data_IF_097310788203
#
_entry.id   IF_097310788203
#
_cell.length_a   1.000
_cell.length_b   1.000
_cell.length_c   1.000
_cell.angle_alpha   90.00
_cell.angle_beta   90.00
_cell.angle_gamma   90.00
#
_symmetry.space_group_name_H-M   'P 1'
#
loop_
_entity.id
_entity.type
_entity.pdbx_description
1 polymer ?
#
# COMPACT_ATOMS: atom_id res chain seq x y z
N UNK A 1 5.01 -1.68 44.54
CA UNK A 1 4.07 -0.69 44.96
C UNK A 1 5.62 0.46 45.88
N UNK A 2 5.89 0.17 46.72
CA UNK A 2 7.17 0.99 47.49
C UNK A 2 8.01 1.80 46.27
N UNK A 3 8.80 1.25 45.71
CA UNK A 3 9.51 1.29 44.78
C UNK A 3 8.77 2.93 43.58
N UNK A 4 7.95 1.77 43.36
CA UNK A 4 6.87 3.00 41.61
C UNK A 4 6.61 4.24 42.54
N UNK A 5 6.50 4.23 44.23
CA UNK A 5 5.88 5.52 44.79
C UNK A 5 7.08 6.53 45.18
N UNK A 6 8.30 5.71 45.74
CA UNK A 6 9.48 6.79 45.58
C UNK A 6 9.94 7.48 44.56
N UNK A 7 9.69 6.79 43.48
CA UNK A 7 9.90 6.96 41.59
C UNK A 7 9.22 8.26 41.05
N UNK A 8 8.10 8.22 42.07
CA UNK A 8 6.60 8.89 41.79
C UNK A 8 7.26 10.12 42.74
N UNK A 9 7.58 10.86 43.71
CA UNK A 9 8.02 11.42 44.68
C UNK A 9 9.16 12.29 44.24
N UNK A 10 10.22 11.63 43.31
CA UNK A 10 11.03 12.02 43.20
C UNK A 10 11.02 12.64 41.67
N UNK A 11 10.14 12.49 41.17
CA UNK A 11 9.62 13.10 39.71
C UNK A 11 9.18 14.10 39.86
N UNK A 12 7.84 14.05 41.14
CA UNK A 12 6.74 15.38 41.51
C UNK A 12 8.19 16.75 41.41
N UNK A 13 9.06 16.33 42.56
CA UNK A 13 10.09 17.45 43.40
C UNK A 13 10.78 17.75 42.18
N UNK A 14 11.74 16.86 41.42
CA UNK A 14 12.34 17.37 40.23
C UNK A 14 11.51 18.32 39.45
N UNK A 15 10.18 17.77 39.30
CA UNK A 15 9.05 18.80 38.03
C UNK A 15 8.76 20.57 38.96
N UNK A 16 8.74 19.93 40.30
CA UNK A 16 8.80 21.40 41.07
C UNK A 16 9.90 22.70 40.85
N UNK A 17 10.75 22.23 40.93
CA UNK A 17 12.61 22.59 40.44
C UNK A 17 12.93 23.14 39.38
N UNK A 18 12.12 22.03 38.28
CA UNK A 18 11.99 22.52 37.31
C UNK A 18 10.98 24.03 36.35
N UNK A 19 9.90 23.91 37.42
CA UNK A 19 9.11 25.10 36.68
C UNK A 19 9.46 26.21 37.89
N UNK A 20 10.10 26.47 38.88
CA UNK A 20 10.88 27.64 39.75
C UNK A 20 11.88 28.03 38.52
N UNK A 21 12.95 26.80 38.37
CA UNK A 21 13.68 27.02 37.29
C UNK A 21 13.51 27.72 35.78
N UNK A 22 12.38 27.65 35.60
CA UNK A 22 11.58 28.25 34.27
C UNK A 22 11.75 30.00 34.28
N UNK A 23 11.43 30.38 36.03
CA UNK A 23 11.33 31.88 36.34
C UNK A 23 13.27 32.35 36.50
N UNK A 24 14.24 31.70 36.23
CA UNK A 24 15.87 32.05 36.31
C UNK A 24 16.49 32.02 34.84
N UNK A 25 15.44 31.66 33.96
CA UNK A 25 15.67 31.64 32.50
C UNK A 25 17.33 31.02 32.36
N UNK A 26 17.29 29.90 33.19
CA UNK A 26 18.18 28.53 32.92
C UNK A 26 17.61 27.15 32.29
N UNK A 27 17.23 27.64 31.23
CA UNK A 27 16.84 26.86 30.19
C UNK A 27 17.76 25.25 30.19
N UNK A 28 19.04 25.48 30.27
CA UNK A 28 19.97 24.47 29.31
C UNK A 28 20.03 23.57 30.93
N UNK A 29 19.78 23.91 32.01
CA UNK A 29 19.53 22.97 32.90
C UNK A 29 18.29 22.24 33.02
N UNK A 30 17.39 23.03 32.42
CA UNK A 30 15.84 21.95 32.86
C UNK A 30 15.84 20.97 31.68
N UNK A 31 16.64 21.16 30.50
CA UNK A 31 16.62 20.21 29.42
C UNK A 31 17.38 18.93 29.77
N UNK A 32 18.30 19.38 30.29
CA UNK A 32 19.56 18.25 31.01
C UNK A 32 18.51 17.21 31.67
N UNK A 33 17.94 18.45 32.93
CA UNK A 33 17.57 17.27 33.89
C UNK A 33 16.44 16.24 32.97
N UNK A 34 15.04 17.08 32.37
CA UNK A 34 14.27 16.18 31.61
C UNK A 34 15.04 15.35 31.07
N UNK A 35 16.21 15.50 29.78
CA UNK A 35 16.43 14.22 29.83
C UNK A 35 17.13 13.19 30.51
N UNK A 36 17.61 13.47 31.37
CA UNK A 36 18.20 12.66 32.55
C UNK A 36 17.14 11.59 32.71
N UNK A 37 15.77 12.27 33.37
CA UNK A 37 15.09 11.75 33.85
C UNK A 37 14.58 10.86 32.76
N UNK A 38 14.44 11.09 31.60
CA UNK A 38 13.57 9.95 30.23
C UNK A 38 15.01 9.00 30.27
N UNK A 39 16.05 9.52 30.48
CA UNK A 39 16.86 8.42 30.62
C UNK A 39 16.70 7.09 31.23
N UNK A 40 16.78 7.76 32.78
CA UNK A 40 16.55 6.82 33.65
C UNK A 40 15.38 5.87 33.84
N UNK A 41 14.30 6.15 33.47
CA UNK A 41 13.14 6.07 33.52
C UNK A 41 12.86 4.94 31.75
N UNK A 42 14.02 4.93 31.19
CA UNK A 42 13.93 3.79 29.82
C UNK A 42 15.06 2.42 30.58
N UNK A 43 15.42 2.51 31.28
CA UNK A 43 16.34 1.13 31.10
C UNK A 43 16.03 0.39 32.37
N UNK A 44 15.23 0.57 33.07
CA UNK A 44 14.42 -0.43 34.04
C UNK A 44 13.17 -1.36 33.23
N UNK A 45 12.69 -1.10 33.14
CA UNK A 45 11.32 -1.44 32.40
C UNK A 45 10.12 -0.94 33.57
N UNK A 46 10.22 -0.32 34.34
CA UNK A 46 9.39 -0.15 35.84
C UNK A 46 9.08 1.41 35.35
N UNK A 47 7.75 1.33 35.03
CA UNK A 47 6.71 2.18 34.07
C UNK A 47 6.27 3.35 35.53
N UNK A 48 6.57 4.54 35.69
CA UNK A 48 5.95 5.45 36.41
C UNK A 48 4.54 5.43 36.35
N UNK A 49 4.11 5.31 37.28
CA UNK A 49 2.21 5.81 37.75
C UNK A 49 2.49 7.01 38.23
N UNK A 50 1.47 7.37 37.31
CA UNK A 50 1.27 8.86 37.18
C UNK A 50 0.18 9.32 38.48
N UNK A 51 0.14 10.69 38.95
CA UNK A 51 -0.22 10.88 39.81
C UNK A 51 -0.63 12.58 39.17
N UNK A 52 -2.23 12.89 39.62
CA UNK A 52 -2.41 14.00 39.51
C UNK A 52 -1.98 15.41 39.31
N UNK A 53 -1.08 15.12 40.85
CA UNK A 53 -0.34 16.48 41.52
C UNK A 53 0.54 16.78 39.79
N UNK A 54 1.26 15.80 39.48
CA UNK A 54 2.04 15.19 38.21
C UNK A 54 1.87 15.66 37.23
N UNK A 55 0.58 15.27 36.53
CA UNK A 55 -0.43 15.68 35.62
C UNK A 55 -0.45 17.40 35.33
N UNK A 56 -0.81 17.92 36.42
CA UNK A 56 -0.66 19.11 36.92
C UNK A 56 0.74 20.05 36.44
N UNK A 57 1.83 19.72 36.95
CA UNK A 57 3.32 19.88 37.01
C UNK A 57 3.53 19.95 35.76
N UNK A 58 3.77 18.49 34.52
CA UNK A 58 4.05 18.81 33.81
C UNK A 58 3.13 19.55 32.38
N UNK A 59 1.51 19.44 32.60
CA UNK A 59 1.03 20.57 32.28
C UNK A 59 1.66 22.40 32.59
N UNK A 60 1.59 22.62 33.28
CA UNK A 60 2.39 23.88 33.58
C UNK A 60 3.53 24.14 33.18
N UNK A 61 4.57 23.62 33.68
CA UNK A 61 5.86 23.02 32.74
C UNK A 61 5.34 23.28 31.59
N UNK A 62 5.08 22.32 30.57
CA UNK A 62 4.35 22.78 29.33
C UNK A 62 3.80 23.90 28.67
N UNK A 63 2.88 24.32 29.14
CA UNK A 63 2.47 25.61 29.01
C UNK A 63 3.56 26.51 29.27
N UNK A 64 4.23 26.78 30.77
CA UNK A 64 5.37 27.95 30.12
C UNK A 64 6.42 27.67 28.66
N UNK A 65 6.65 26.42 28.82
CA UNK A 65 7.91 25.94 27.77
C UNK A 65 6.92 26.84 25.90
N UNK A 66 5.70 26.42 26.16
CA UNK A 66 4.57 26.44 24.60
C UNK A 66 5.20 28.13 24.35
N UNK A 67 4.56 28.46 25.69
CA UNK A 67 4.08 30.41 25.89
C UNK A 67 5.52 31.00 25.38
N UNK A 68 6.39 30.48 25.73
CA UNK A 68 7.92 31.22 25.18
C UNK A 68 8.22 30.63 23.95
N UNK A 69 7.63 29.55 23.68
CA UNK A 69 8.37 28.93 22.10
C UNK A 69 7.48 29.87 21.11
N UNK A 70 6.42 30.10 21.38
CA UNK A 70 5.53 31.06 20.30
C UNK A 70 6.12 32.60 20.51
N UNK A 71 6.68 32.93 21.39
CA UNK A 71 7.19 34.49 21.71
C UNK A 71 8.91 34.70 21.19
N UNK A 72 9.81 33.87 21.51
CA UNK A 72 11.05 34.26 21.59
C UNK A 72 11.87 33.04 20.54
N UNK A 73 10.59 32.24 19.46
CA UNK A 73 10.98 31.45 18.24
C UNK A 73 12.49 30.50 19.04
N UNK A 74 13.12 30.32 20.19
CA UNK A 74 14.44 29.90 20.58
C UNK A 74 14.45 27.97 20.21
N UNK A 75 15.54 28.13 19.98
CA UNK A 75 15.21 26.32 19.36
C UNK A 75 15.75 25.40 20.18
N UNK A 76 15.96 26.10 21.64
CA UNK A 76 16.19 25.50 22.88
C UNK A 76 14.78 24.93 23.21
N UNK A 77 13.34 25.88 22.91
CA UNK A 77 12.22 25.26 23.76
C UNK A 77 11.59 24.15 23.06
N UNK A 78 12.16 23.86 21.72
CA UNK A 78 12.26 22.40 21.32
C UNK A 78 11.92 21.29 21.65
N UNK A 79 13.39 21.34 22.01
CA UNK A 79 14.08 20.04 22.81
C UNK A 79 13.79 19.88 24.05
N UNK A 80 13.26 20.89 24.81
CA UNK A 80 12.58 20.47 26.65
C UNK A 80 11.31 20.08 25.44
N UNK A 81 10.26 20.56 24.70
CA UNK A 81 9.09 19.80 24.65
C UNK A 81 9.13 18.32 24.21
N UNK A 82 10.41 17.95 23.50
CA UNK A 82 10.64 16.67 22.72
C UNK A 82 10.82 15.80 23.61
N UNK A 83 11.80 16.32 24.99
CA UNK A 83 12.27 15.93 26.57
C UNK A 83 10.58 15.71 26.83
N UNK A 84 9.59 16.31 27.11
CA UNK A 84 8.51 16.51 28.04
C UNK A 84 7.92 15.35 27.49
N UNK A 85 7.95 15.43 26.15
CA UNK A 85 6.47 14.15 25.36
C UNK A 85 7.49 12.69 25.22
N UNK A 86 8.70 12.55 25.14
CA UNK A 86 9.41 11.40 25.72
C UNK A 86 8.75 10.76 26.80
N UNK A 87 8.89 11.58 27.78
CA UNK A 87 8.78 11.20 29.20
C UNK A 87 6.83 10.64 29.42
N UNK A 88 6.68 11.28 28.50
CA UNK A 88 4.73 10.77 28.34
C UNK A 88 4.58 9.42 27.72
N UNK A 89 5.30 9.48 26.43
CA UNK A 89 5.14 8.40 25.56
C UNK A 89 5.68 7.31 26.82
N UNK A 90 6.95 7.59 27.09
CA UNK A 90 7.54 6.40 28.42
C UNK A 90 6.35 5.87 29.29
N UNK A 91 5.66 6.95 29.99
CA UNK A 91 4.41 6.99 31.56
C UNK A 91 3.32 6.02 30.68
N UNK A 92 2.69 6.68 29.19
CA UNK A 92 1.32 5.75 28.85
C UNK A 92 1.47 4.36 28.37
N UNK A 93 2.84 4.03 27.75
CA UNK A 93 3.22 2.75 26.78
C UNK A 93 2.50 1.87 28.14
N UNK A 94 1.22 1.02 27.48
CA UNK A 94 0.99 0.04 28.18
C UNK A 94 0.41 0.34 29.39
N UNK A 95 -0.04 1.51 30.28
CA UNK A 95 -0.79 1.82 31.65
C UNK A 95 -1.43 2.48 31.33
N UNK A 96 -2.68 1.29 31.23
CA UNK A 96 -4.11 1.86 31.14
C UNK A 96 -4.45 3.20 32.03
N UNK A 97 -3.88 2.99 33.53
CA UNK A 97 -4.25 3.83 34.74
C UNK A 97 -3.65 5.20 34.62
N UNK A 98 -2.63 5.36 33.97
CA UNK A 98 -2.16 6.26 33.30
C UNK A 98 -2.96 7.34 32.27
N UNK A 99 -3.45 6.20 31.49
CA UNK A 99 -4.33 6.70 29.75
C UNK A 99 -5.24 7.37 30.42
N UNK A 100 -5.79 6.62 31.71
CA UNK A 100 -7.38 7.46 32.35
C UNK A 100 -6.64 8.76 32.65
N UNK A 101 -6.05 8.72 33.85
CA UNK A 101 -6.05 10.27 34.44
C UNK A 101 -5.14 11.01 33.08
N UNK A 102 -4.74 11.09 32.47
CA UNK A 102 -4.83 11.82 30.59
C UNK A 102 -6.68 12.43 30.02
N UNK A 103 -6.89 10.87 30.62
CA UNK A 103 -8.99 11.68 29.47
C UNK A 103 -9.05 12.50 30.54
N UNK A 104 -8.97 12.36 31.84
CA UNK A 104 -9.43 13.15 32.77
C UNK A 104 -9.15 14.45 32.95
N UNK A 105 -7.80 14.45 32.88
CA UNK A 105 -7.76 15.98 32.63
C UNK A 105 -7.37 16.51 30.86
N UNK A 106 -8.62 16.43 30.22
CA UNK A 106 -8.71 17.16 28.73
C UNK A 106 -7.77 18.19 28.59
N UNK A 107 -7.98 19.31 29.26
CA UNK A 107 -7.35 20.62 29.66
C UNK A 107 -5.44 20.93 28.87
N UNK A 108 -5.08 19.81 29.55
CA UNK A 108 -3.47 19.29 28.73
C UNK A 108 -3.16 18.53 27.31
N UNK A 109 -4.13 17.83 27.42
CA UNK A 109 -4.68 17.18 25.96
C UNK A 109 -4.91 18.02 25.04
N UNK A 110 -5.71 19.14 25.42
CA UNK A 110 -5.77 19.99 24.38
C UNK A 110 -5.06 21.07 24.03
N UNK A 111 -4.12 21.52 25.16
CA UNK A 111 -2.93 21.82 25.30
C UNK A 111 -2.01 21.48 24.06
N UNK A 112 -1.48 19.99 24.17
CA UNK A 112 -1.07 19.12 23.32
C UNK A 112 -1.17 19.31 22.18
N UNK A 113 -3.04 18.84 21.49
CA UNK A 113 -3.25 18.94 20.25
C UNK A 113 -3.09 20.22 19.68
N UNK A 114 -3.48 21.61 20.60
CA UNK A 114 -3.30 22.92 19.72
C UNK A 114 -2.04 22.80 19.46
N UNK A 115 -0.80 22.98 20.34
CA UNK A 115 0.37 22.61 19.97
C UNK A 115 0.97 22.15 18.85
N UNK A 116 0.31 20.37 18.42
CA UNK A 116 0.71 19.52 17.34
C UNK A 116 0.38 20.36 16.53
N UNK A 117 -1.26 20.80 16.32
CA UNK A 117 -1.87 21.27 15.15
C UNK A 117 -1.22 22.91 14.86
N UNK A 118 -0.56 23.77 15.69
CA UNK A 118 0.30 24.71 14.76
C UNK A 118 1.29 24.61 14.26
N UNK A 119 2.50 23.39 14.82
CA UNK A 119 3.57 23.20 14.48
C UNK A 119 3.03 22.58 13.22
N UNK A 120 2.23 21.77 12.87
CA UNK A 120 1.86 20.94 11.63
C UNK A 120 1.64 21.95 10.55
N UNK A 121 0.28 22.98 10.80
CA UNK A 121 1.25 24.18 10.12
C UNK A 121 2.39 25.04 9.42
N UNK A 122 2.83 24.50 10.32
CA UNK A 122 4.30 25.38 9.85
C UNK A 122 5.31 24.28 8.83
N UNK A 123 5.18 22.72 8.83
CA UNK A 123 5.20 21.73 8.58
C UNK A 123 5.20 22.19 6.88
N UNK A 124 4.07 22.92 6.42
CA UNK A 124 3.80 22.80 5.23
C UNK A 124 3.94 24.21 4.49
N UNK A 125 4.89 24.94 4.82
CA UNK A 125 5.04 26.06 4.31
C UNK A 125 6.52 25.63 4.27
N UNK A 126 6.69 26.23 2.84
CA UNK A 126 7.67 26.24 1.55
C UNK A 126 8.34 27.83 2.40
N UNK A 127 8.65 27.75 3.46
CA UNK A 127 9.24 29.25 3.69
C UNK A 127 11.09 28.53 3.94
N UNK A 128 11.72 28.58 2.64
CA UNK A 128 12.92 28.33 2.13
C UNK A 128 14.71 28.98 2.93
N UNK A 129 13.86 29.92 4.47
CA UNK A 129 14.95 31.09 4.95
C UNK A 129 14.43 30.78 6.70
N UNK A 130 14.46 29.87 6.73
CA UNK A 130 13.96 29.70 8.70
C UNK A 130 15.52 28.33 8.82
N UNK A 131 16.36 28.59 9.24
CA UNK A 131 17.80 28.24 9.93
C UNK A 131 17.36 26.58 10.00
N UNK A 132 17.93 25.88 9.46
CA UNK A 132 17.85 24.25 9.47
C UNK A 132 18.24 23.66 10.92
N UNK A 133 18.81 24.34 11.64
CA UNK A 133 18.86 24.00 12.99
C UNK A 133 17.43 23.84 13.95
N UNK A 134 16.84 25.08 13.69
CA UNK A 134 15.22 24.86 14.61
C UNK A 134 14.24 24.28 14.05
N UNK A 135 14.01 23.96 12.58
CA UNK A 135 13.51 23.55 12.08
C UNK A 135 13.38 21.70 12.35
N UNK A 136 14.52 21.47 12.49
CA UNK A 136 14.93 19.81 12.94
C UNK A 136 14.38 19.46 14.45
N UNK A 137 14.84 20.15 15.02
CA UNK A 137 14.20 20.51 16.45
C UNK A 137 12.97 20.61 16.53
N UNK A 138 12.04 21.17 15.69
CA UNK A 138 10.62 21.23 15.42
C UNK A 138 9.87 19.95 15.45
N UNK A 139 10.66 19.42 14.18
CA UNK A 139 10.62 17.96 13.51
C UNK A 139 10.82 16.95 14.43
N UNK A 140 11.74 17.28 15.40
CA UNK A 140 12.00 15.78 16.68
C UNK A 140 11.00 16.32 17.88
N UNK A 141 10.64 17.35 17.95
CA UNK A 141 9.31 17.81 18.98
C UNK A 141 8.29 16.99 18.70
N UNK A 142 7.93 17.21 17.34
CA UNK A 142 6.39 16.66 16.62
C UNK A 142 6.39 15.52 16.51
N UNK A 143 7.53 14.78 16.14
CA UNK A 143 7.74 13.52 16.04
C UNK A 143 7.26 12.84 17.68
N UNK A 144 8.58 12.73 18.67
CA UNK A 144 7.89 12.72 20.04
C UNK A 144 6.21 13.00 20.05
N UNK A 145 5.75 14.23 20.23
CA UNK A 145 4.31 14.34 20.44
C UNK A 145 4.02 13.66 19.77
N UNK A 146 3.75 13.08 18.50
CA UNK A 146 3.02 11.67 17.71
C UNK A 146 3.40 10.69 17.98
N UNK A 147 4.89 10.28 18.70
CA UNK A 147 5.09 8.85 19.96
C UNK A 147 3.92 8.73 20.59
N UNK A 148 3.95 9.80 21.54
CA UNK A 148 2.95 9.85 22.55
C UNK A 148 1.69 9.73 22.29
N UNK A 149 1.33 10.28 21.26
CA UNK A 149 -0.42 10.36 20.65
C UNK A 149 -0.28 8.82 20.27
N UNK A 150 0.25 7.74 19.83
CA UNK A 150 0.38 6.50 19.27
C UNK A 150 0.31 5.89 20.70
N UNK A 151 1.59 5.66 21.83
CA UNK A 151 1.22 5.07 22.88
C UNK A 151 0.13 5.33 23.35
N UNK A 152 -0.45 6.61 23.87
CA UNK A 152 -2.01 7.01 24.47
C UNK A 152 -2.85 5.92 23.37
N UNK A 153 -3.23 5.61 22.59
CA UNK A 153 -4.37 5.21 22.07
C UNK A 153 -3.92 4.00 21.52
N UNK A 154 -2.78 3.07 21.55
CA UNK A 154 -2.33 2.14 21.68
C UNK A 154 -2.69 0.89 22.88
N UNK A 155 -3.26 1.42 23.60
CA UNK A 155 -3.01 1.27 25.09
C UNK A 155 -4.19 0.17 25.54
N UNK A 156 -5.23 0.62 24.72
CA UNK A 156 -6.86 -0.44 24.55
C UNK A 156 -7.08 -0.99 23.49
N UNK A 157 -7.32 -2.14 23.31
CA UNK A 157 -7.99 -2.59 22.06
C UNK A 157 -9.63 -2.65 22.31
N UNK A 158 -10.23 -2.08 23.16
CA UNK A 158 -11.58 -2.30 23.00
C UNK A 158 -12.04 -1.14 22.23
N UNK A 159 -13.95 -1.32 21.98
CA UNK A 159 -14.14 -0.47 20.78
C UNK A 159 -14.71 0.44 22.17
N UNK A 160 -15.20 1.63 21.85
CA UNK A 160 -15.33 2.89 22.72
C UNK A 160 -14.61 3.42 23.55
N UNK A 161 -13.30 2.77 23.81
CA UNK A 161 -11.69 3.46 24.24
C UNK A 161 -12.42 5.32 24.09
N UNK A 162 -12.13 5.81 25.09
CA UNK A 162 -12.40 7.23 25.87
C UNK A 162 -10.83 7.86 24.97
N UNK A 163 -10.20 7.82 25.22
CA UNK A 163 -8.66 8.13 24.47
C UNK A 163 -8.53 8.09 23.28
N UNK A 164 -9.04 7.04 22.53
CA UNK A 164 -9.54 6.78 21.36
C UNK A 164 -10.67 7.64 20.76
N UNK A 165 -11.57 8.06 21.01
CA UNK A 165 -12.52 8.77 20.33
C UNK A 165 -12.11 10.12 20.84
N UNK A 166 -11.37 10.68 22.02
CA UNK A 166 -10.67 12.08 22.15
C UNK A 166 -9.91 12.52 21.64
N UNK A 167 -9.06 11.69 21.06
CA UNK A 167 -7.58 12.02 20.35
C UNK A 167 -8.00 12.22 18.39
N UNK A 168 -8.89 11.06 18.09
CA UNK A 168 -9.73 11.43 16.86
C UNK A 168 -10.71 12.44 16.67
N UNK A 169 -11.29 12.99 17.98
CA UNK A 169 -12.40 14.49 17.64
C UNK A 169 -11.51 15.37 17.42
N UNK A 170 -9.89 15.37 18.14
CA UNK A 170 -9.18 16.47 18.47
C UNK A 170 -8.26 16.07 17.35
N UNK A 171 -7.52 15.40 17.14
CA UNK A 171 -6.66 15.19 16.02
C UNK A 171 -7.15 14.79 14.50
N UNK A 172 -7.72 16.37 14.75
CA UNK A 172 -8.82 16.34 13.37
C UNK A 172 -8.15 15.99 11.71
N UNK A 173 -9.05 15.57 11.09
CA UNK A 173 -8.45 15.09 9.72
C UNK A 173 -7.56 16.08 8.86
N UNK A 174 -7.87 17.55 9.19
CA UNK A 174 -6.55 18.58 8.42
C UNK A 174 -5.36 18.14 8.68
N UNK A 175 -5.20 17.87 10.31
CA UNK A 175 -3.98 17.61 10.78
C UNK A 175 -3.33 16.53 10.42
N UNK A 176 -4.26 15.20 10.62
CA UNK A 176 -3.91 13.96 9.99
C UNK A 176 -3.47 14.44 8.54
N UNK A 177 -4.13 14.88 7.84
CA UNK A 177 -3.99 15.15 6.09
C UNK A 177 -2.48 15.71 5.91
N UNK A 178 -2.17 16.82 6.55
CA UNK A 178 -1.23 17.64 6.36
C UNK A 178 0.27 16.43 7.34
N UNK A 179 0.32 15.58 8.06
CA UNK A 179 1.36 15.33 8.48
C UNK A 179 1.18 13.97 7.80
N UNK A 180 0.29 13.05 7.03
CA UNK A 180 0.47 12.35 6.16
C UNK A 180 1.11 12.56 4.77
N UNK A 181 1.11 14.13 4.83
CA UNK A 181 1.86 15.21 3.35
C UNK A 181 2.93 15.17 3.28
N UNK A 182 3.26 15.11 4.79
CA UNK A 182 5.18 15.76 4.82
C UNK A 182 6.09 14.88 4.54
N UNK A 183 7.55 16.08 4.05
CA UNK A 183 8.65 15.07 3.39
C UNK A 183 9.22 13.93 4.38
N UNK A 184 8.72 13.94 5.38
CA UNK A 184 9.77 13.46 6.53
C UNK A 184 8.87 11.85 7.04
N UNK A 185 9.07 10.94 6.19
CA UNK A 185 8.88 9.29 6.71
C UNK A 185 8.63 9.18 8.07
N UNK A 186 9.09 8.96 8.87
CA UNK A 186 8.94 8.75 10.24
C UNK A 186 8.18 9.50 10.68
N UNK A 187 7.87 10.67 10.50
CA UNK A 187 6.38 11.60 10.82
C UNK A 187 5.01 10.92 10.28
N UNK A 188 5.27 10.22 8.84
CA UNK A 188 3.88 9.95 8.34
C UNK A 188 3.96 8.45 8.84
N UNK A 189 4.47 7.48 9.35
CA UNK A 189 4.95 6.29 9.95
C UNK A 189 4.06 6.33 11.33
N UNK A 190 4.75 7.31 12.03
CA UNK A 190 4.09 7.68 13.31
C UNK A 190 2.49 7.69 13.15
N UNK A 191 2.05 8.90 12.65
CA UNK A 191 1.19 8.98 12.11
C UNK A 191 -0.47 8.17 11.49
N UNK A 192 -0.06 7.39 10.92
CA UNK A 192 -0.49 5.87 10.53
C UNK A 192 -0.62 5.28 11.67
N UNK A 193 0.13 5.05 12.80
CA UNK A 193 -0.25 4.22 13.67
C UNK A 193 -1.23 5.05 14.28
N UNK A 194 -1.25 5.78 14.70
CA UNK A 194 -2.16 6.63 15.87
C UNK A 194 -3.75 6.84 15.01
N UNK A 195 -3.72 6.25 13.67
CA UNK A 195 -4.69 6.50 12.65
C UNK A 195 -5.61 4.92 13.06
N UNK A 196 -4.57 3.32 12.41
CA UNK A 196 -5.07 2.71 12.67
C UNK A 196 -5.46 2.44 14.27
N UNK A 197 -4.83 2.66 15.09
CA UNK A 197 -5.30 2.24 16.41
C UNK A 197 -6.84 3.11 16.50
N UNK A 198 -6.81 4.24 16.45
CA UNK A 198 -8.10 4.48 16.50
C UNK A 198 -9.13 3.91 15.61
N UNK A 199 -8.96 4.32 14.69
CA UNK A 199 -10.15 3.26 13.44
C UNK A 199 -9.90 1.77 13.67
N UNK A 200 -9.54 0.95 15.06
CA UNK A 200 -10.02 -0.22 15.53
C UNK A 200 -11.32 -0.08 16.45
N UNK A 201 -11.75 1.12 16.54
CA UNK A 201 -13.12 1.55 17.51
C UNK A 201 -14.09 1.29 15.95
N UNK A 202 -14.87 0.60 15.81
CA UNK A 202 -16.25 0.77 14.75
C UNK A 202 -16.85 1.96 14.54
N UNK A 203 -16.93 2.72 15.56
CA UNK A 203 -17.91 3.80 15.22
C UNK A 203 -16.97 4.95 14.48
N UNK A 204 -15.39 4.95 14.87
CA UNK A 204 -14.51 5.85 13.98
C UNK A 204 -14.10 5.05 12.59
N UNK A 205 -14.23 3.82 12.51
CA UNK A 205 -13.82 3.41 11.31
C UNK A 205 -15.34 3.27 10.20
N UNK A 206 -16.28 3.78 10.90
CA UNK A 206 -17.26 4.25 9.78
C UNK A 206 -17.43 5.35 9.56
N UNK A 207 -17.34 6.30 10.51
CA UNK A 207 -17.13 7.91 10.11
C UNK A 207 -16.03 7.76 8.91
N UNK A 208 -15.18 7.38 8.85
CA UNK A 208 -14.17 7.11 7.84
C UNK A 208 -14.81 6.89 6.43
N UNK A 209 -15.17 5.79 6.36
CA UNK A 209 -15.58 4.40 5.27
C UNK A 209 -16.92 5.55 4.82
N UNK A 210 -17.73 6.04 5.79
CA UNK A 210 -18.87 6.95 5.27
C UNK A 210 -18.84 8.07 4.57
N UNK A 211 -18.06 8.75 5.11
CA UNK A 211 -17.47 10.07 4.40
C UNK A 211 -16.06 10.46 3.01
N UNK A 212 -16.88 9.91 2.08
CA UNK A 212 -16.04 9.63 0.97
C UNK A 212 -14.71 10.47 0.57
N UNK A 213 -15.00 11.59 0.80
CA UNK A 213 -14.08 12.77 0.50
C UNK A 213 -12.97 12.42 1.66
N UNK A 214 -12.93 12.55 2.68
CA UNK A 214 -12.04 11.83 4.18
C UNK A 214 -11.39 10.28 3.37
N UNK A 215 -12.14 9.42 2.89
CA UNK A 215 -11.38 7.80 2.87
C UNK A 215 -10.82 8.24 1.91
N UNK A 216 -10.86 9.05 0.59
CA UNK A 216 -10.30 9.90 -0.47
C UNK A 216 -8.71 10.04 0.14
N UNK A 217 -8.86 11.01 0.52
CA UNK A 217 -7.49 12.06 1.10
C UNK A 217 -6.80 11.36 2.64
N UNK A 218 -7.27 10.14 2.93
CA UNK A 218 -6.45 9.43 3.82
C UNK A 218 -6.27 8.43 3.23
N UNK A 219 -6.94 7.44 2.32
CA UNK A 219 -5.82 6.58 1.13
C UNK A 219 -4.78 7.07 0.78
N UNK A 220 -5.35 8.45 -0.38
CA UNK A 220 -4.29 9.09 -0.92
C UNK A 220 -2.27 9.31 0.24
N UNK A 221 -2.99 9.51 1.23
CA UNK A 221 -1.97 9.91 2.41
C UNK A 221 -1.26 8.40 2.48
N UNK A 222 -1.61 7.90 3.11
CA UNK A 222 -1.75 6.26 3.63
C UNK A 222 -0.91 5.79 2.11
N UNK A 223 -1.14 5.55 1.29
CA UNK A 223 -0.36 5.06 -0.42
C UNK A 223 0.60 6.31 -0.31
N UNK A 224 0.70 7.39 0.12
CA UNK A 224 2.23 8.19 -0.37
C UNK A 224 3.31 7.89 0.51
N UNK A 225 2.77 7.33 1.86
CA UNK A 225 3.61 6.77 3.01
C UNK A 225 4.52 5.30 2.74
N UNK A 226 3.62 4.54 2.04
CA UNK A 226 4.01 3.39 1.88
C UNK A 226 5.32 3.41 0.67
N UNK A 227 5.48 4.50 0.10
CA UNK A 227 6.72 4.67 -1.02
C UNK A 227 8.04 4.79 -0.47
N UNK A 228 8.06 4.69 0.96
CA UNK A 228 9.42 5.18 1.87
C UNK A 228 10.22 3.57 1.84
N UNK A 229 11.23 3.58 2.08
CA UNK A 229 12.15 2.30 1.61
C UNK A 229 11.65 1.51 3.09
N UNK A 230 11.19 1.68 4.31
CA UNK A 230 10.89 0.83 5.12
C UNK A 230 9.64 1.37 5.67
N UNK A 231 8.38 0.92 4.43
CA UNK A 231 7.09 1.20 4.72
C UNK A 231 6.15 1.08 6.03
N UNK A 232 5.32 1.68 6.18
CA UNK A 232 4.67 1.10 8.26
C UNK A 232 3.86 0.27 7.97
N UNK A 233 3.78 -0.91 9.25
CA UNK A 233 2.79 -1.35 9.37
C UNK A 233 1.36 -1.43 9.23
N UNK A 234 1.73 0.00 9.98
CA UNK A 234 -0.53 0.06 10.15
C UNK A 234 -1.00 0.40 8.78
N UNK A 235 0.33 1.06 7.83
CA UNK A 235 -0.27 1.50 6.81
C UNK A 235 -1.02 0.33 5.82
N UNK A 236 -0.39 -0.82 5.54
CA UNK A 236 -1.14 -2.27 5.19
C UNK A 236 -2.31 -2.38 6.02
N UNK A 237 -2.55 -2.18 7.83
CA UNK A 237 -3.61 -2.73 8.16
C UNK A 237 -4.80 -1.99 8.00
N UNK A 238 -4.45 -0.82 7.92
CA UNK A 238 -5.65 0.55 7.72
C UNK A 238 -6.29 -0.06 6.44
N UNK A 239 -5.28 -0.16 5.00
CA UNK A 239 -5.58 -0.44 4.00
C UNK A 239 -6.39 -1.68 3.82
N UNK A 240 -5.76 -2.89 4.25
CA UNK A 240 -5.89 -4.22 4.62
C UNK A 240 -8.17 -4.20 5.23
N UNK A 241 -7.84 -3.36 6.37
CA UNK A 241 -9.19 -3.38 7.14
C UNK A 241 -10.41 -2.31 5.85
N UNK A 242 -9.95 -1.30 5.41
CA UNK A 242 -10.75 -0.67 4.62
C UNK A 242 -11.10 -1.46 3.16
N UNK A 243 -10.63 -2.70 2.77
CA UNK A 243 -10.58 -3.11 1.39
C UNK A 243 -11.57 -4.60 1.74
N UNK A 244 -11.53 -4.80 3.25
CA UNK A 244 -12.59 -5.88 3.64
C UNK A 244 -13.95 -5.52 3.40
N UNK A 245 -14.11 -4.14 3.94
CA UNK A 245 -15.58 -3.36 3.69
C UNK A 245 -16.05 -3.30 2.07
N UNK A 246 -17.39 -2.99 2.00
CA UNK A 246 -17.76 -2.56 0.72
C UNK A 246 -17.04 -0.93 0.64
N UNK A 247 -16.72 -0.47 -0.30
CA UNK A 247 -15.95 0.68 -0.41
C UNK A 247 -16.09 0.91 -1.86
N UNK A 248 -16.34 2.24 -2.49
CA UNK A 248 -16.67 2.63 -3.44
C UNK A 248 -15.32 2.88 -4.69
N UNK A 249 -14.43 1.61 -4.59
CA UNK A 249 -13.08 1.35 -5.03
C UNK A 249 -12.70 2.42 -6.60
N UNK A 250 -14.40 2.01 -7.32
CA UNK A 250 -14.12 2.79 -8.86
C UNK A 250 -14.05 4.15 -8.92
N UNK A 251 -14.24 4.67 -7.84
CA UNK A 251 -14.62 6.60 -7.53
C UNK A 251 -12.90 6.93 -6.72
N UNK A 252 -13.12 5.73 -5.82
CA UNK A 252 -11.69 6.07 -5.19
C UNK A 252 -10.17 6.14 -5.99
N UNK A 253 -10.36 5.23 -6.89
CA UNK A 253 -9.23 5.26 -8.17
C UNK A 253 -9.49 6.60 -8.96
N UNK A 254 -10.40 7.14 -9.30
CA UNK A 254 -11.01 8.15 -9.97
C UNK A 254 -10.65 9.55 -9.31
N UNK A 255 -10.29 9.61 -8.05
CA UNK A 255 -10.04 10.62 -7.15
C UNK A 255 -8.70 10.68 -6.64
N UNK A 256 -7.94 10.03 -6.96
CA UNK A 256 -6.20 9.92 -6.70
C UNK A 256 -5.17 9.80 -7.68
N UNK A 257 -4.29 10.66 -7.67
CA UNK A 257 -3.16 10.13 -8.43
C UNK A 257 -2.94 9.47 -9.04
N UNK A 258 -2.78 8.81 -10.67
CA UNK A 258 -2.70 7.26 -11.45
C UNK A 258 -1.25 6.98 -10.83
N UNK A 259 -0.34 7.47 -10.24
CA UNK A 259 1.05 6.27 -9.53
C UNK A 259 0.52 6.15 -8.33
N UNK A 260 -0.72 6.48 -7.34
CA UNK A 260 -0.86 6.37 -6.54
C UNK A 260 -2.33 5.25 -6.56
N UNK A 261 -2.69 5.30 -7.84
CA UNK A 261 -3.91 4.20 -8.09
C UNK A 261 -2.95 3.20 -8.38
N UNK A 262 -2.05 3.08 -9.44
CA UNK A 262 -1.17 1.94 -9.03
C UNK A 262 -0.90 1.00 -8.09
N UNK A 263 -0.01 1.87 -7.36
CA UNK A 263 0.54 1.82 -5.77
C UNK A 263 -0.93 0.84 -5.03
N UNK A 264 -1.98 1.48 -4.88
CA UNK A 264 -3.25 0.59 -4.18
C UNK A 264 -3.71 -0.45 -4.89
N UNK A 265 -3.34 -0.64 -6.32
CA UNK A 265 -3.67 -2.06 -6.71
C UNK A 265 -2.82 -2.98 -6.66
N UNK A 266 -1.32 -2.41 -6.75
CA UNK A 266 -0.10 -3.41 -5.94
C UNK A 266 -0.32 -3.60 -4.57
N UNK A 267 -0.57 -3.30 -3.60
CA UNK A 267 -1.05 -3.29 -2.41
C UNK A 267 -2.43 -4.71 -2.11
N UNK A 268 -3.83 -4.82 -3.11
CA UNK A 268 -4.17 -5.34 -3.50
C UNK A 268 -4.02 -6.68 -4.16
N UNK A 269 -3.15 -6.61 -5.03
CA UNK A 269 -2.67 -7.72 -5.16
C UNK A 269 -1.18 -8.69 -4.24
N UNK A 270 -0.62 -7.96 -3.46
CA UNK A 270 0.15 -8.52 -2.68
C UNK A 270 -0.78 -9.43 -1.56
N UNK A 271 -2.34 -8.68 -0.90
CA UNK A 271 -3.04 -9.16 -0.03
C UNK A 271 -3.45 -10.37 -0.48
N UNK A 272 -3.93 -10.47 -2.13
CA UNK A 272 -4.42 -11.80 -2.68
C UNK A 272 -3.54 -12.65 -3.18
N UNK A 273 -2.48 -12.21 -3.39
CA UNK A 273 -1.14 -13.02 -3.61
C UNK A 273 -1.18 -14.27 -2.42
N UNK A 274 -1.27 -13.66 -1.35
CA UNK A 274 -0.80 -13.69 0.42
C UNK A 274 -1.88 -15.06 0.37
N UNK A 275 -3.81 -14.75 0.01
CA UNK A 275 -4.62 -15.39 0.58
C UNK A 275 -4.09 -16.50 -0.61
N UNK A 276 -3.96 -16.36 -1.76
CA UNK A 276 -3.50 -17.59 -2.66
C UNK A 276 -2.34 -18.53 -2.18
N UNK A 277 -1.63 -17.59 -1.83
CA UNK A 277 -0.27 -18.49 -1.07
C UNK A 277 -0.27 -19.46 0.50
N UNK A 278 -1.39 -19.26 1.23
CA UNK A 278 -1.86 -19.42 2.34
C UNK A 278 -3.54 -20.52 2.54
N UNK A 279 -3.91 -20.70 0.67
CA UNK A 279 -5.12 -20.91 0.40
C UNK A 279 -6.32 -20.47 1.16
N UNK A 280 -6.57 -19.54 1.48
CA UNK A 280 -7.12 -18.70 2.15
C UNK A 280 -8.52 -18.08 1.34
N UNK A 281 -9.67 -17.87 1.51
CA UNK A 281 -10.65 -16.79 1.01
C UNK A 281 -10.30 -15.75 0.76
N UNK A 282 -10.59 -14.93 -0.48
CA UNK A 282 -9.98 -13.79 -0.61
C UNK A 282 -10.59 -12.73 0.33
N UNK A 283 -9.87 -11.60 0.89
CA UNK A 283 -10.20 -10.68 2.09
C UNK A 283 -11.13 -9.10 1.65
N UNK A 284 -10.52 -9.67 -0.07
CA UNK A 284 -11.31 -8.16 -0.50
C UNK A 284 -12.33 -8.69 -1.23
N UNK A 285 -13.86 -7.75 -0.93
CA UNK A 285 -15.01 -7.94 -1.50
C UNK A 285 -15.47 -7.87 -2.59
N UNK A 286 -15.93 -8.73 -3.39
CA UNK A 286 -16.25 -8.75 -4.64
C UNK A 286 -17.00 -7.45 -4.99
N UNK A 287 -17.41 -6.60 -4.43
CA UNK A 287 -18.10 -5.30 -4.52
C UNK A 287 -16.54 -4.01 -4.98
N UNK A 288 -15.37 -4.28 -4.54
CA UNK A 288 -14.47 -3.60 -4.21
C UNK A 288 -13.96 -3.80 -5.53
N UNK A 289 -14.04 -5.16 -6.34
CA UNK A 289 -13.45 -5.97 -7.20
C UNK A 289 -14.48 -5.80 -8.70
N UNK A 290 -15.83 -5.49 -8.58
CA UNK A 290 -15.98 -5.16 -9.67
C UNK A 290 -15.75 -4.09 -10.71
N UNK A 291 -15.45 -2.96 -9.66
CA UNK A 291 -14.85 -1.87 -10.59
C UNK A 291 -13.94 -1.90 -11.19
N UNK A 292 -12.93 -2.63 -10.52
CA UNK A 292 -11.44 -2.72 -10.87
C UNK A 292 -11.65 -3.60 -12.64
N UNK A 293 -12.62 -5.03 -12.66
CA UNK A 293 -12.61 -5.49 -13.60
C UNK A 293 -13.11 -4.57 -14.69
N UNK A 294 -14.37 -3.80 -14.15
CA UNK A 294 -14.68 -2.82 -15.45
C UNK A 294 -13.59 -1.84 -16.09
N UNK A 295 -12.86 -1.13 -15.34
CA UNK A 295 -11.73 -0.47 -15.37
C UNK A 295 -10.49 -1.34 -16.48
N UNK A 296 -10.48 -2.06 -15.72
CA UNK A 296 -9.31 -3.51 -16.70
C UNK A 296 -10.25 -2.99 -18.15
N UNK A 297 -11.22 -4.05 -18.37
CA UNK A 297 -12.12 -3.94 -19.93
C UNK A 297 -11.98 -2.65 -20.47
N UNK A 298 -12.92 -1.37 -19.87
CA UNK A 298 -11.93 -0.33 -20.41
C UNK A 298 -10.63 -0.19 -21.10
N UNK A 299 -9.84 -0.07 -20.37
CA UNK A 299 -8.21 -0.43 -20.62
C UNK A 299 -7.93 -1.28 -21.92
N UNK A 300 -8.66 -2.18 -21.71
CA UNK A 300 -8.16 -3.47 -22.88
C UNK A 300 -8.76 -2.81 -24.15
N UNK A 301 -10.07 -2.34 -23.96
CA UNK A 301 -10.48 -1.63 -25.71
C UNK A 301 -9.49 -1.08 -25.98
N UNK A 302 -8.93 0.05 -25.53
CA UNK A 302 -8.19 1.44 -25.76
C UNK A 302 -6.88 0.07 -26.55
N UNK A 303 -6.78 -0.93 -26.41
CA UNK A 303 -5.27 -1.41 -26.31
C UNK A 303 -5.62 -2.17 -27.67
N UNK A 304 -7.08 -2.10 -27.84
CA UNK A 304 -7.34 -3.11 -29.40
C UNK A 304 -7.53 -2.57 -30.66
N UNK A 305 -7.17 -1.38 -30.51
CA UNK A 305 -6.51 -0.40 -31.85
C UNK A 305 -5.20 -1.02 -31.86
N UNK A 306 -4.36 -1.55 -33.06
CA UNK A 306 -3.26 -1.84 -33.22
C UNK A 306 -2.22 -0.46 -33.33
N UNK A 307 -2.36 0.15 -33.44
CA UNK A 307 -2.52 1.76 -33.85
C UNK A 307 -1.64 2.26 -32.48
N UNK A 308 -2.52 1.99 -31.49
CA UNK A 308 -2.65 2.22 -30.00
C UNK A 308 -0.99 1.69 -29.43
N UNK A 309 -0.81 0.36 -29.94
CA UNK A 309 0.28 -0.38 -29.56
C UNK A 309 2.03 0.00 -30.25
N UNK A 310 1.74 0.24 -31.71
CA UNK A 310 2.78 0.90 -31.91
C UNK A 310 3.63 2.21 -31.41
N UNK A 311 2.48 3.13 -31.43
CA UNK A 311 2.38 4.52 -31.82
C UNK A 311 2.50 5.72 -30.08
N UNK A 312 1.62 4.16 -29.60
CA UNK A 312 1.84 5.39 -28.19
C UNK A 312 2.96 4.56 -27.10
N UNK A 313 3.36 5.88 -26.62
CA UNK A 313 3.52 5.08 -24.50
C UNK A 313 1.98 5.43 -24.19
N UNK A 314 1.33 4.24 -24.18
CA UNK A 314 0.32 4.56 -23.29
C UNK A 314 0.21 4.55 -22.02
N UNK A 315 0.10 6.16 -21.92
CA UNK A 315 -0.11 6.77 -20.77
C UNK A 315 -0.50 6.00 -19.28
N UNK A 316 -1.25 5.03 -19.44
CA UNK A 316 -1.80 3.84 -18.87
C UNK A 316 -1.30 2.41 -18.63
N UNK A 317 -0.17 2.06 -19.44
CA UNK A 317 0.31 0.80 -19.38
C UNK A 317 0.41 0.37 -18.05
N UNK A 318 1.54 1.34 -17.59
CA UNK A 318 1.65 0.55 -16.13
C UNK A 318 0.33 0.09 -15.20
N UNK A 319 -1.04 1.13 -15.17
CA UNK A 319 -1.90 1.08 -14.85
C UNK A 319 -2.48 -0.38 -15.33
N UNK A 320 -2.43 -0.51 -16.77
CA UNK A 320 -2.87 -2.26 -17.43
C UNK A 320 -2.21 -3.24 -17.12
N UNK A 321 -0.79 -3.05 -17.03
CA UNK A 321 -0.02 -4.23 -16.59
C UNK A 321 -0.26 -4.17 -14.99
N UNK A 322 -0.88 -3.12 -13.55
CA UNK A 322 -0.63 -3.66 -12.79
C UNK A 322 -2.49 -4.63 -12.24
N UNK A 323 -3.47 -3.98 -13.36
CA UNK A 323 -4.64 -4.51 -13.40
C UNK A 323 -5.09 -5.57 -13.83
N UNK A 324 -4.46 -6.08 -14.88
CA UNK A 324 -3.80 -7.65 -14.93
C UNK A 324 -3.28 -8.50 -14.23
N UNK A 325 -2.21 -8.08 -13.44
CA UNK A 325 -1.68 -8.79 -12.34
C UNK A 325 -2.53 -8.86 -11.17
N UNK A 326 -3.31 -7.67 -10.89
CA UNK A 326 -4.80 -8.08 -9.80
C UNK A 326 -5.63 -8.91 -10.47
N UNK A 327 -5.88 -8.93 -11.60
CA UNK A 327 -6.97 -9.94 -12.15
C UNK A 327 -6.28 -11.36 -11.86
N UNK A 328 -5.42 -11.62 -12.67
CA UNK A 328 -4.73 -12.78 -12.20
C UNK A 328 -5.07 -13.66 -11.02
N UNK A 329 -4.59 -12.59 -10.00
CA UNK A 329 -4.48 -13.35 -8.63
C UNK A 329 -5.51 -13.06 -8.28
N UNK A 330 -6.80 -12.63 -8.28
CA UNK A 330 -8.26 -12.91 -8.54
C UNK A 330 -8.92 -14.08 -8.98
N UNK A 331 -8.06 -14.20 -9.83
CA UNK A 331 -9.11 -15.76 -10.70
C UNK A 331 -8.11 -16.51 -10.82
N UNK A 332 -6.85 -16.59 -10.25
CA UNK A 332 -6.57 -17.74 -9.76
C UNK A 332 -6.64 -18.30 -8.68
N UNK A 333 -7.46 -17.55 -7.54
CA UNK A 333 -7.94 -18.34 -6.20
C UNK A 333 -9.49 -19.18 -6.39
N UNK A 334 -8.81 -20.94 -6.16
CA UNK A 334 -10.01 -21.51 -5.67
C UNK A 334 -11.74 -21.44 -5.11
N UNK A 335 -11.32 -20.67 -4.37
CA UNK A 335 -12.47 -20.27 -3.11
C UNK A 335 -13.33 -18.99 -3.96
N UNK A 336 -12.85 -18.04 -5.00
CA UNK A 336 -13.56 -17.45 -5.75
C UNK A 336 -14.42 -17.95 -6.56
N UNK A 337 -15.58 -17.39 -5.81
CA UNK A 337 -17.35 -17.71 -6.72
C UNK A 337 -17.43 -16.29 -7.45
N UNK A 338 -16.65 -15.00 -7.89
CA UNK A 338 -16.95 -14.17 -8.30
C UNK A 338 -17.97 -14.39 -10.02
N UNK A 339 -18.61 -13.46 -10.01
CA UNK A 339 -20.13 -13.29 -11.04
C UNK A 339 -18.42 -13.03 -12.46
N UNK A 340 -17.37 -12.16 -12.08
CA UNK A 340 -16.38 -11.85 -13.48
C UNK A 340 -15.72 -12.93 -13.90
N UNK A 341 -15.71 -14.42 -13.49
CA UNK A 341 -15.43 -15.54 -14.02
C UNK A 341 -16.03 -15.96 -15.35
N UNK A 342 -17.00 -15.66 -15.42
CA UNK A 342 -17.78 -16.15 -16.63
C UNK A 342 -18.36 -14.57 -17.20
N UNK A 343 -17.58 -14.15 -17.13
CA UNK A 343 -17.35 -12.76 -18.35
C UNK A 343 -17.00 -12.84 -19.85
N UNK A 344 -17.36 -13.53 -20.45
CA UNK A 344 -17.29 -13.29 -21.71
C UNK A 344 -16.57 -12.37 -22.42
N UNK A 345 -17.12 -11.43 -22.37
CA UNK A 345 -16.37 -9.87 -22.43
C UNK A 345 -14.70 -9.51 -22.40
N UNK A 346 -14.96 -9.67 -21.23
CA UNK A 346 -13.58 -9.87 -20.89
C UNK A 346 -12.34 -10.93 -21.83
N UNK A 347 -13.07 -11.88 -21.67
CA UNK A 347 -12.34 -13.40 -21.87
C UNK A 347 -12.17 -12.83 -23.85
N UNK A 348 -12.87 -12.62 -24.27
CA UNK A 348 -12.93 -11.98 -25.74
C UNK A 348 -12.04 -11.11 -25.66
N UNK A 349 -11.71 -10.05 -25.09
CA UNK A 349 -11.13 -8.65 -25.40
C UNK A 349 -9.47 -8.87 -24.86
N UNK A 350 -9.50 -9.94 -23.77
CA UNK A 350 -8.04 -10.62 -22.91
C UNK A 350 -7.51 -11.38 -24.74
N UNK A 351 -8.32 -12.31 -25.30
CA UNK A 351 -7.62 -12.93 -26.24
C UNK A 351 -7.48 -11.91 -27.55
N UNK A 352 -8.13 -10.98 -27.63
CA UNK A 352 -8.02 -10.10 -29.05
C UNK A 352 -7.08 -9.16 -28.93
N UNK A 353 -6.48 -8.46 -27.32
CA UNK A 353 -5.32 -7.90 -27.06
C UNK A 353 -3.97 -8.83 -27.06
N UNK A 354 -4.05 -10.28 -26.45
CA UNK A 354 -2.61 -10.48 -27.09
C UNK A 354 -2.67 -11.22 -28.25
N UNK A 355 -3.94 -11.73 -29.22
CA UNK A 355 -3.45 -11.35 -30.81
C UNK A 355 -2.85 -10.36 -31.38
N UNK A 356 -3.24 -9.15 -30.57
CA UNK A 356 -2.27 -8.00 -31.10
C UNK A 356 -1.31 -7.65 -30.88
N UNK A 357 -0.82 -7.67 -29.44
CA UNK A 357 0.37 -7.90 -28.82
C UNK A 357 1.50 -8.85 -29.46
N UNK A 358 0.78 -9.98 -29.67
CA UNK A 358 1.54 -11.32 -30.27
C UNK A 358 2.17 -10.81 -32.34
N UNK A 359 1.26 -10.10 -33.01
CA UNK A 359 1.04 -9.63 -34.01
C UNK A 359 2.11 -8.65 -34.32
N UNK A 360 2.50 -8.11 -33.46
CA UNK A 360 3.30 -6.51 -33.75
C UNK A 360 4.32 -6.96 -32.84
N UNK A 361 4.00 -8.32 -31.91
CA UNK A 361 5.93 -8.34 -31.53
C UNK A 361 6.32 -9.58 -32.57
N UNK A 362 5.25 -10.05 -33.53
CA UNK A 362 6.03 -10.81 -34.41
C UNK A 362 5.86 -10.42 -35.96
N UNK A 363 6.13 -9.55 -36.24
CA UNK A 363 6.28 -8.28 -37.34
C UNK A 363 7.38 -7.11 -36.77
N UNK A 364 7.92 -7.08 -35.53
CA UNK A 364 8.49 -6.43 -35.67
C UNK A 364 10.34 -6.69 -36.09
N UNK A 365 10.75 -5.70 -36.35
CA UNK A 365 12.15 -5.85 -36.83
C UNK A 365 12.90 -6.11 -35.66
N UNK A 366 13.16 -5.92 -34.64
CA UNK A 366 13.55 -6.00 -32.82
C UNK A 366 13.90 -7.17 -32.53
N UNK A 367 12.57 -8.63 -33.47
CA UNK A 367 13.41 -9.88 -32.84
C UNK A 367 14.52 -10.52 -33.45
N UNK A 368 14.85 -9.87 -34.49
CA UNK A 368 16.25 -10.29 -35.05
C UNK A 368 17.23 -9.54 -34.45
N UNK A 369 17.06 -7.72 -34.50
CA UNK A 369 18.07 -7.20 -34.14
C UNK A 369 19.00 -7.40 -32.45
N UNK A 370 18.07 -7.71 -31.52
CA UNK A 370 18.33 -7.49 -30.05
C UNK A 370 18.33 -8.24 -29.59
N UNK A 371 19.46 -9.20 -28.97
CA UNK A 371 20.08 -9.74 -28.38
C UNK A 371 20.50 -9.43 -27.19
N UNK A 372 20.60 -8.06 -26.78
CA UNK A 372 20.96 -7.46 -25.83
C UNK A 372 19.90 -6.04 -25.45
N UNK A 373 19.93 -6.02 -23.82
CA UNK A 373 18.73 -5.52 -22.98
C UNK A 373 18.16 -4.98 -23.67
N UNK A 374 16.77 -4.64 -23.55
CA UNK A 374 15.32 -4.73 -24.02
C UNK A 374 15.05 -3.17 -22.88
N UNK A 375 14.40 -2.16 -23.10
CA UNK A 375 14.09 -0.73 -22.73
C UNK A 375 13.47 -1.29 -21.89
N UNK A 376 13.10 -0.41 -20.46
CA UNK A 376 11.94 -0.90 -19.62
C UNK A 376 10.45 -1.00 -20.12
N UNK A 377 9.77 -0.39 -21.57
CA UNK A 377 8.96 -0.86 -21.64
C UNK A 377 8.80 -1.62 -22.94
N UNK A 378 9.64 -2.66 -23.15
CA UNK A 378 9.98 -3.37 -23.56
C UNK A 378 9.48 -4.62 -22.70
N UNK A 379 10.06 -4.65 -21.94
CA UNK A 379 10.29 -5.84 -20.41
C UNK A 379 8.62 -5.48 -20.21
N UNK A 380 8.14 -4.51 -20.06
CA UNK A 380 6.54 -4.40 -19.41
C UNK A 380 5.36 -5.23 -20.78
N UNK A 381 5.60 -5.25 -21.76
CA UNK A 381 4.96 -5.64 -22.51
C UNK A 381 4.80 -7.56 -22.51
N UNK A 382 6.31 -7.88 -22.64
CA UNK A 382 6.60 -9.37 -22.37
C UNK A 382 5.83 -10.01 -21.25
N UNK A 383 6.04 -9.07 -20.03
CA UNK A 383 5.04 -9.43 -19.21
C UNK A 383 3.75 -9.30 -18.73
N UNK A 384 3.04 -8.35 -20.26
CA UNK A 384 2.09 -8.36 -20.16
C UNK A 384 1.45 -9.30 -21.15
N UNK A 385 2.01 -9.66 -22.36
CA UNK A 385 1.61 -10.83 -22.77
C UNK A 385 1.50 -12.19 -21.61
N UNK A 386 2.14 -12.06 -21.22
CA UNK A 386 2.41 -13.34 -19.83
C UNK A 386 0.76 -13.09 -19.53
N UNK A 387 0.36 -12.57 -18.59
CA UNK A 387 -0.52 -11.89 -17.87
C UNK A 387 -2.06 -11.85 -18.86
N UNK A 388 -1.91 -11.96 -19.99
CA UNK A 388 -2.87 -12.61 -21.05
C UNK A 388 -3.42 -13.79 -21.25
N UNK A 389 -2.10 -14.43 -21.58
CA UNK A 389 -1.64 -16.19 -21.40
C UNK A 389 -2.51 -16.72 -20.25
N UNK A 390 -2.25 -15.93 -18.43
CA UNK A 390 -2.51 -16.36 -17.24
C UNK A 390 -3.72 -15.99 -17.25
N UNK A 391 -4.54 -15.25 -17.67
CA UNK A 391 -5.82 -15.06 -17.34
C UNK A 391 -6.71 -15.63 -18.33
N UNK A 392 -6.17 -15.60 -19.67
CA UNK A 392 -6.78 -16.75 -20.16
C UNK A 392 -7.40 -17.83 -20.00
N UNK A 393 -5.67 -18.48 -19.00
CA UNK A 393 -5.77 -19.75 -18.52
C UNK A 393 -6.68 -19.82 -17.46
N UNK A 394 -6.78 -18.62 -16.55
CA UNK A 394 -7.58 -18.70 -15.19
C UNK A 394 -8.96 -18.78 -15.50
N UNK A 395 -9.35 -17.78 -16.70
CA UNK A 395 -11.01 -17.65 -16.87
C UNK A 395 -11.54 -19.52 -17.77
N UNK A 396 -10.50 -19.92 -18.43
CA UNK A 396 -10.96 -21.54 -18.97
C UNK A 396 -11.31 -22.20 -18.02
N UNK A 397 -10.55 -21.98 -16.87
CA UNK A 397 -10.43 -23.39 -16.00
C UNK A 397 -11.76 -24.09 -15.80
N UNK A 398 -12.21 -25.09 -15.83
CA UNK A 398 -13.82 -26.04 -15.50
C UNK A 398 -14.68 -24.93 -15.88
N UNK A 399 -14.83 -24.10 -16.78
CA UNK A 399 -15.60 -23.29 -17.09
C UNK A 399 -15.70 -23.28 -19.31
N UNK A 400 -16.79 -24.48 -19.62
CA UNK A 400 -16.72 -24.98 -20.99
C UNK A 400 -17.61 -23.81 -21.92
N UNK A 401 -18.29 -22.81 -21.07
CA UNK A 401 -18.29 -21.50 -21.57
C UNK A 401 -17.35 -20.64 -22.41
N UNK A 402 -16.53 -20.11 -21.48
CA UNK A 402 -14.95 -20.03 -22.14
C UNK A 402 -14.30 -20.58 -22.97
N UNK A 403 -13.90 -22.23 -22.82
CA UNK A 403 -13.67 -22.99 -23.14
C UNK A 403 -14.21 -22.96 -24.98
N UNK A 404 -15.04 -23.66 -24.98
CA UNK A 404 -15.83 -23.21 -26.39
C UNK A 404 -15.87 -21.69 -27.10
N UNK A 405 -16.05 -20.63 -26.47
CA UNK A 405 -15.81 -20.00 -26.76
C UNK A 405 -14.58 -19.24 -27.46
N UNK A 406 -13.23 -19.70 -26.55
CA UNK A 406 -12.01 -19.71 -26.96
C UNK A 406 -11.69 -20.47 -28.58
N UNK A 407 -12.15 -21.75 -28.86
CA UNK A 407 -12.50 -22.32 -30.11
C UNK A 407 -13.22 -21.09 -31.09
N UNK A 408 -14.39 -20.40 -31.12
CA UNK A 408 -14.94 -19.74 -31.80
C UNK A 408 -14.29 -18.40 -31.99
N UNK A 409 -13.00 -18.09 -31.41
CA UNK A 409 -12.35 -16.95 -31.53
C UNK A 409 -11.13 -17.09 -32.04
N UNK A 410 -10.73 -18.46 -32.52
CA UNK A 410 -9.01 -18.83 -32.18
C UNK A 410 -7.98 -18.49 -31.15
N UNK A 411 -8.36 -18.36 -30.20
CA UNK A 411 -7.58 -18.52 -28.99
C UNK A 411 -6.83 -19.70 -28.70
N UNK A 412 -7.18 -20.87 -29.13
CA UNK A 412 -6.97 -22.02 -29.09
C UNK A 412 -5.24 -22.05 -29.38
N UNK A 413 -5.67 -22.11 -31.27
CA UNK A 413 -4.33 -22.24 -32.20
C UNK A 413 -3.19 -21.04 -31.86
N UNK A 414 -3.74 -19.22 -30.86
CA UNK A 414 -3.11 -18.60 -30.37
C UNK A 414 -1.77 -18.99 -29.33
N UNK A 415 -2.85 -19.88 -28.38
CA UNK A 415 -1.83 -20.26 -27.26
C UNK A 415 -1.29 -21.58 -27.22
N UNK A 416 -1.42 -22.31 -28.45
CA UNK A 416 -0.20 -23.58 -28.90
C UNK A 416 0.57 -22.22 -29.71
N UNK A 417 0.75 -21.92 -30.73
CA UNK A 417 1.63 -20.86 -30.80
C UNK A 417 2.78 -20.05 -29.76
N UNK A 418 2.18 -19.87 -28.33
CA UNK A 418 3.21 -19.35 -27.69
C UNK A 418 3.74 -20.50 -27.00
N UNK A 419 3.20 -21.67 -26.75
CA UNK A 419 4.08 -22.78 -26.15
C UNK A 419 5.31 -23.27 -26.78
N UNK A 420 5.82 -22.51 -26.96
CA UNK A 420 8.00 -22.62 -27.22
C UNK A 420 8.36 -21.64 -26.00
N UNK A 421 10.05 -22.06 -26.46
CA UNK A 421 11.12 -21.47 -25.37
C UNK A 421 10.81 -19.85 -25.85
N UNK A 422 10.75 -19.01 -24.79
CA UNK A 422 11.13 -17.72 -25.15
C UNK A 422 12.06 -17.12 -24.22
N UNK A 423 13.28 -16.73 -24.34
CA UNK A 423 13.85 -16.46 -23.28
C UNK A 423 14.02 -15.06 -22.94
N UNK A 424 13.14 -14.19 -23.76
CA UNK A 424 12.64 -12.77 -22.98
C UNK A 424 11.28 -12.76 -22.13
N UNK A 425 10.75 -14.06 -22.84
CA UNK A 425 9.67 -14.71 -21.46
C UNK A 425 9.52 -15.53 -20.98
N UNK A 426 10.30 -15.54 -20.30
CA UNK A 426 10.72 -17.32 -19.36
C UNK A 426 9.03 -17.96 -19.02
N UNK A 427 8.86 -17.25 -18.53
CA UNK A 427 7.73 -18.16 -18.27
C UNK A 427 6.08 -18.38 -19.48
N UNK A 428 6.23 -17.63 -20.18
CA UNK A 428 5.60 -17.67 -21.19
C UNK A 428 4.89 -19.41 -21.81
N UNK A 429 5.43 -19.95 -21.97
CA UNK A 429 5.41 -21.40 -21.97
C UNK A 429 4.55 -22.34 -21.03
N UNK A 430 5.10 -22.13 -20.03
CA UNK A 430 4.45 -22.46 -18.46
C UNK A 430 3.15 -21.88 -18.45
N UNK A 431 2.71 -21.03 -18.62
CA UNK A 431 1.39 -20.61 -18.86
C UNK A 431 0.58 -20.74 -19.75
N UNK A 432 1.47 -20.66 -21.30
CA UNK A 432 0.80 -21.61 -22.51
C UNK A 432 0.25 -22.66 -22.19
N UNK A 433 1.28 -23.82 -21.71
CA UNK A 433 0.70 -25.17 -21.17
C UNK A 433 -0.16 -25.23 -20.28
N UNK A 434 -0.45 -23.92 -19.44
CA UNK A 434 -1.17 -24.04 -18.39
C UNK A 434 -2.82 -23.95 -19.08
N UNK A 435 -2.76 -22.61 -19.76
CA UNK A 435 -3.78 -22.24 -20.90
C UNK A 435 -4.77 -23.55 -21.38
N UNK A 436 -3.03 -24.44 -22.29
CA UNK A 436 -3.83 -25.32 -22.83
C UNK A 436 -4.66 -26.09 -22.60
N UNK A 437 -3.70 -26.34 -21.13
CA UNK A 437 -4.48 -27.95 -20.27
C UNK A 437 -6.07 -27.29 -19.97
N UNK A 438 -6.37 -26.14 -19.53
CA UNK A 438 -7.44 -25.60 -19.31
C UNK A 438 -8.51 -25.76 -20.20
N UNK A 439 -8.27 -25.49 -21.07
CA UNK A 439 -8.98 -25.28 -22.65
C UNK A 439 -9.24 -26.33 -23.46
N UNK A 440 -8.44 -27.68 -23.13
CA UNK A 440 -8.60 -28.88 -23.42
C UNK A 440 -9.51 -29.89 -22.11
N UNK A 441 -9.37 -29.32 -21.18
CA UNK A 441 -9.66 -30.62 -20.14
C UNK A 441 -11.56 -30.73 -20.45
N UNK A 442 -11.84 -31.82 -20.20
CA UNK A 442 -13.10 -32.24 -20.48
C UNK A 442 -14.03 -31.65 -22.18
N UNK A 443 -12.86 -31.21 -22.84
CA UNK A 443 -13.49 -30.43 -24.28
C UNK A 443 -13.40 -31.23 -25.58
N UNK A 444 -14.14 -32.11 -26.35
CA UNK A 444 -13.72 -32.98 -27.10
C UNK A 444 -13.43 -31.87 -28.25
N UNK A 445 -13.95 -30.84 -28.98
CA UNK A 445 -14.24 -30.18 -29.84
C UNK A 445 -12.67 -29.05 -29.62
N UNK A 446 -12.11 -28.75 -28.63
CA UNK A 446 -11.06 -28.19 -28.25
C UNK A 446 -9.66 -29.21 -29.10
N UNK A 447 -9.98 -30.04 -28.18
CA UNK A 447 -9.11 -31.49 -28.59
C UNK A 447 -9.18 -31.72 -29.90
N UNK A 448 -9.95 -31.72 -30.93
CA UNK A 448 -9.95 -31.85 -32.49
C UNK A 448 -9.33 -30.86 -32.72
N UNK A 449 -9.16 -29.77 -32.66
CA UNK A 449 -8.18 -28.70 -33.01
C UNK A 449 -6.81 -28.88 -32.62
N UNK A 450 -6.59 -29.15 -32.00
CA UNK A 450 -5.20 -29.47 -31.47
C UNK A 450 -4.60 -30.80 -32.18
N UNK A 451 -5.66 -31.76 -32.69
CA UNK A 451 -5.27 -32.96 -33.18
C UNK A 451 -4.89 -32.88 -34.80
N UNK A 452 -6.03 -31.96 -35.38
CA UNK A 452 -5.99 -30.85 -36.75
C UNK A 452 -4.34 -30.65 -36.78
N UNK A 453 -4.09 -29.81 -35.72
CA UNK A 453 -3.11 -28.84 -36.19
C UNK A 453 -1.60 -29.68 -36.03
N UNK A 454 -1.68 -30.50 -35.30
CA UNK A 454 -0.32 -31.69 -35.00
C UNK A 454 -0.68 -32.33 -36.47
N UNK A 455 -1.75 -32.99 -36.58
CA UNK A 455 -1.85 -33.82 -38.46
C UNK A 455 -1.34 -32.82 -39.22
N UNK A 456 -1.33 -31.88 -39.67
CA UNK A 456 -1.43 -30.88 -40.74
C UNK A 456 0.57 -30.42 -40.19
N UNK A 457 0.99 -30.14 -39.23
CA UNK A 457 2.63 -30.28 -38.99
C UNK A 457 3.18 -31.25 -39.39
N UNK A 458 2.50 -32.58 -38.77
CA UNK A 458 3.05 -33.92 -39.51
C UNK A 458 3.29 -34.59 -41.07
N UNK A 459 2.36 -33.36 -41.79
CA UNK A 459 2.15 -33.64 -43.16
C UNK A 459 2.96 -33.06 -43.57
N UNK A 460 3.43 -31.67 -43.25
CA UNK A 460 4.27 -30.71 -43.67
C UNK A 460 5.49 -30.75 -43.38
N UNK A 461 6.09 -31.68 -42.32
CA UNK A 461 7.77 -32.20 -41.95
C UNK A 461 8.00 -33.61 -42.74
N UNK A 462 6.97 -34.45 -43.05
CA UNK A 462 7.22 -35.19 -44.38
C UNK A 462 7.30 -35.09 -45.47
N UNK A 463 6.71 -33.31 -46.10
CA UNK A 463 6.53 -33.66 -47.51
C UNK A 463 7.93 -32.25 -47.14
N UNK A 464 8.62 -31.63 -46.78
CA UNK A 464 9.83 -31.23 -46.02
C UNK A 464 11.08 -32.19 -46.61
N UNK A 465 10.65 -33.46 -45.69
CA UNK A 465 11.70 -34.67 -45.84
C UNK A 465 11.94 -34.78 -47.40
N UNK A 466 10.91 -35.12 -47.94
CA UNK A 466 10.71 -36.07 -48.87
C UNK A 466 11.36 -34.80 -50.51
N UNK A 467 11.46 -33.26 -50.07
CA UNK A 467 12.27 -32.23 -50.75
C UNK A 467 13.39 -33.07 -50.82
N UNK A 468 13.78 -32.40 -49.52
CA UNK A 468 15.21 -32.68 -49.22
C UNK A 468 16.03 -33.91 -49.53
N UNK A 469 15.47 -34.90 -49.17
CA UNK A 469 15.90 -36.52 -50.00
C UNK A 469 15.53 -36.15 -51.71
N UNK A 470 14.50 -36.01 -52.73
CA UNK A 470 14.92 -35.78 -54.00
C UNK A 470 15.98 -34.38 -54.40
N UNK A 471 16.51 -33.19 -53.61
CA UNK A 471 17.42 -32.68 -54.32
C UNK A 471 18.70 -32.98 -53.79
N UNK A 472 18.71 -33.96 -52.45
CA UNK A 472 20.21 -35.09 -52.23
C UNK A 472 20.29 -35.95 -53.15
N UNK A 473 19.57 -36.67 -53.60
CA UNK A 473 19.72 -37.44 -55.14
C UNK A 473 19.75 -37.07 -56.09
N UNK A 474 19.45 -35.87 -56.16
CA UNK A 474 19.17 -35.06 -57.57
C UNK A 474 20.63 -34.33 -57.27
N UNK A 475 22.12 -33.86 -56.41
CA UNK A 475 22.92 -33.91 -55.73
C UNK A 475 23.87 -34.99 -56.41
N UNK A 476 23.47 -36.39 -55.73
CA UNK A 476 24.39 -37.14 -55.91
C UNK A 476 24.39 -37.97 -57.67
N UNK A 477 23.45 -37.58 -58.05
CA UNK A 477 23.55 -37.49 -59.89
C UNK A 477 24.40 -36.93 -60.52
N UNK A 478 24.71 -35.58 -60.47
CA UNK A 478 25.92 -34.79 -61.05
C UNK A 478 26.87 -35.24 -60.50
#
# INVERSE_FOLDING_TARGET
MAETSIQAEALEEVLTNCILGCQKQDWQVLDTVIDLLVRTYQVDAKRITLEDAMIQKVYLLFSKVDYITLKDHLNFHYSINANIFRLLRNCCAGSPRNIELLVRNTKFLDAIICWLRYHTNKLSNDTEEENDSNHDKMLIAVKCCLQFLANAVGGQSQDGDPMKRYIWQNFDFNTQRKLLNTDCPGVRKITTAIIYNCMLDDGIFRSVVDEFPILVSMIDGIIFELRTDHPSEWSYFILQRILEHQVAVGDLLQNIPMERSINFIDVMTNMLTQDNAENRAPRISEYNLIPIFRLLKHNLVDLKIEKSVQERKPRNFELIFALLRLACEVTANEHSQYSFLEDEELFKLTSTVLQIIHKVYKQSPLREALRIDFPPSFSAAMQMKKNLVRLIANLAYNRPAMQNLANKIDTVPLILDLAHYDYQNPFIREWAIVATRNLLKDNPANQAIVRGIFNACAADQRSIREQIKERLAEQNRL
#
